data_IF_662497510417
#
_entry.id   IF_662497510417
#
_cell.length_a   1.000
_cell.length_b   1.000
_cell.length_c   1.000
_cell.angle_alpha   90.00
_cell.angle_beta   90.00
_cell.angle_gamma   90.00
#
_symmetry.space_group_name_H-M   'P 1'
#
loop_
_entity.id
_entity.type
_entity.pdbx_description
1 polymer ?
#
# COMPACT_ATOMS: atom_id res chain seq x y z
N UNK A 1 37.47 -22.51 -21.48
CA UNK A 1 36.68 -22.80 -20.02
C UNK A 1 35.86 -21.37 -19.96
N UNK A 2 34.92 -20.97 -20.67
CA UNK A 2 34.41 -19.56 -20.24
C UNK A 2 33.19 -19.74 -20.89
N UNK A 3 32.66 -20.90 -21.85
CA UNK A 3 31.10 -21.44 -22.22
C UNK A 3 30.16 -21.37 -21.58
N UNK A 4 30.24 -22.02 -20.41
CA UNK A 4 29.36 -23.11 -20.11
C UNK A 4 28.08 -21.94 -18.66
N UNK A 5 28.47 -21.09 -18.53
CA UNK A 5 27.85 -19.88 -17.57
C UNK A 5 26.93 -19.38 -18.66
N UNK A 6 26.97 -19.11 -19.37
CA UNK A 6 25.14 -18.49 -20.42
C UNK A 6 24.50 -19.51 -21.05
N UNK A 7 24.65 -21.01 -20.50
CA UNK A 7 23.25 -21.60 -20.97
C UNK A 7 22.01 -21.95 -19.55
N UNK A 8 22.72 -21.43 -18.58
CA UNK A 8 21.50 -21.58 -17.87
C UNK A 8 20.02 -20.48 -17.55
N UNK A 9 20.84 -19.41 -17.83
CA UNK A 9 20.02 -18.74 -18.04
C UNK A 9 18.56 -18.70 -19.36
N UNK A 10 17.68 -18.64 -19.13
CA UNK A 10 16.22 -18.81 -19.99
C UNK A 10 15.91 -17.62 -20.55
N UNK A 11 16.16 -16.94 -21.78
CA UNK A 11 15.64 -16.00 -22.56
C UNK A 11 14.02 -15.87 -22.24
N UNK A 12 13.70 -14.76 -22.42
CA UNK A 12 11.64 -14.43 -22.57
C UNK A 12 11.72 -15.03 -24.00
N UNK A 13 10.58 -15.91 -23.80
CA UNK A 13 10.07 -16.43 -24.86
C UNK A 13 10.89 -17.91 -25.08
N UNK A 14 11.83 -19.06 -24.41
CA UNK A 14 11.79 -20.15 -23.82
C UNK A 14 11.23 -20.83 -22.85
N UNK A 15 10.03 -21.13 -22.96
CA UNK A 15 9.08 -21.24 -21.93
C UNK A 15 9.20 -22.60 -21.35
N UNK A 16 9.99 -23.68 -22.58
CA UNK A 16 10.00 -24.94 -22.40
C UNK A 16 11.44 -24.93 -21.28
N UNK A 17 12.27 -24.36 -20.77
CA UNK A 17 13.02 -23.87 -20.33
C UNK A 17 12.79 -23.18 -18.87
N UNK A 18 11.83 -22.70 -19.04
CA UNK A 18 11.45 -22.20 -17.77
C UNK A 18 10.55 -22.58 -16.81
N UNK A 19 9.75 -23.50 -17.81
CA UNK A 19 9.05 -24.27 -17.05
C UNK A 19 9.75 -25.29 -16.14
N UNK A 20 10.92 -26.34 -17.16
CA UNK A 20 11.94 -27.16 -16.46
C UNK A 20 12.38 -26.40 -15.43
N UNK A 21 13.01 -25.45 -14.96
CA UNK A 21 13.36 -24.53 -14.21
C UNK A 21 12.36 -24.06 -12.40
N UNK A 22 11.41 -24.34 -12.91
CA UNK A 22 10.55 -23.91 -12.06
C UNK A 22 9.96 -25.02 -11.04
N UNK A 23 9.63 -26.30 -12.22
CA UNK A 23 9.75 -27.92 -11.51
C UNK A 23 10.75 -28.33 -10.86
N UNK A 24 12.24 -27.64 -11.09
CA UNK A 24 13.14 -28.33 -10.44
C UNK A 24 13.24 -27.26 -9.62
N UNK A 25 13.25 -26.56 -9.09
CA UNK A 25 13.38 -25.24 -7.80
C UNK A 25 12.16 -25.65 -6.86
N UNK A 26 10.68 -26.50 -7.69
CA UNK A 26 10.05 -26.64 -6.71
C UNK A 26 9.97 -28.20 -6.19
N UNK A 27 11.00 -29.24 -6.88
CA UNK A 27 11.45 -30.22 -5.82
C UNK A 27 12.53 -30.17 -5.43
N UNK A 28 13.06 -28.96 -5.58
CA UNK A 28 14.31 -29.00 -4.29
C UNK A 28 14.08 -27.89 -3.33
N UNK A 29 12.79 -27.65 -3.05
CA UNK A 29 11.97 -26.16 -2.11
C UNK A 29 13.05 -24.78 -2.71
N UNK A 30 13.44 -24.37 -3.49
CA UNK A 30 14.41 -23.44 -3.54
C UNK A 30 13.23 -22.76 -4.96
N UNK A 31 12.39 -22.02 -4.85
CA UNK A 31 12.05 -21.17 -5.77
C UNK A 31 12.78 -19.99 -5.74
N UNK A 32 13.32 -19.60 -4.45
CA UNK A 32 13.55 -17.97 -4.92
C UNK A 32 14.95 -18.03 -5.56
N UNK A 33 15.28 -19.11 -6.11
CA UNK A 33 16.34 -19.33 -7.21
C UNK A 33 16.05 -18.69 -8.19
N UNK A 34 14.89 -18.90 -9.01
CA UNK A 34 14.45 -18.55 -10.23
C UNK A 34 13.46 -17.20 -9.99
N UNK A 35 13.56 -16.59 -8.40
CA UNK A 35 12.15 -15.43 -8.81
C UNK A 35 12.89 -14.17 -9.66
N UNK A 36 14.17 -13.76 -9.31
CA UNK A 36 14.82 -12.68 -10.20
C UNK A 36 14.64 -13.25 -11.10
N UNK A 37 14.76 -14.58 -12.03
CA UNK A 37 13.94 -14.40 -13.48
C UNK A 37 13.03 -14.78 -14.10
N UNK A 38 12.30 -14.76 -12.82
CA UNK A 38 10.39 -14.25 -13.17
C UNK A 38 10.26 -13.04 -13.23
N UNK A 39 10.94 -12.26 -12.97
CA UNK A 39 11.00 -10.84 -12.65
C UNK A 39 11.78 -10.18 -14.09
N UNK A 40 12.62 -10.59 -14.88
CA UNK A 40 13.54 -10.25 -16.08
C UNK A 40 12.02 -10.50 -17.32
N UNK A 41 11.69 -11.71 -16.83
CA UNK A 41 10.27 -12.53 -18.10
C UNK A 41 9.07 -11.56 -17.58
N UNK A 42 8.67 -10.94 -16.79
CA UNK A 42 7.89 -10.57 -16.60
C UNK A 42 8.03 -8.81 -17.17
N UNK A 43 8.80 -8.35 -16.83
CA UNK A 43 9.83 -6.78 -17.81
C UNK A 43 9.52 -6.89 -19.09
N UNK A 44 9.78 -8.44 -19.61
CA UNK A 44 9.61 -8.62 -21.27
C UNK A 44 8.22 -9.31 -21.95
N UNK A 45 7.56 -9.28 -21.28
CA UNK A 45 6.29 -9.93 -21.39
C UNK A 45 5.21 -9.69 -19.99
N UNK A 46 5.09 -8.03 -20.31
CA UNK A 46 4.11 -7.33 -18.71
C UNK A 46 2.69 -8.42 -19.09
N UNK A 47 2.15 -8.50 -17.98
CA UNK A 47 0.54 -8.88 -17.71
C UNK A 47 0.37 -10.42 -18.33
N UNK A 48 1.37 -11.05 -18.11
CA UNK A 48 1.36 -12.52 -18.44
C UNK A 48 1.27 -13.06 -16.98
N UNK A 49 -0.43 -13.68 -17.01
CA UNK A 49 -0.58 -14.50 -15.76
C UNK A 49 -0.48 -15.75 -15.47
N UNK A 50 0.71 -16.04 -16.06
CA UNK A 50 1.51 -17.47 -15.31
C UNK A 50 2.59 -16.68 -14.82
N UNK A 51 3.32 -15.57 -15.32
CA UNK A 51 5.04 -15.65 -14.65
C UNK A 51 4.16 -14.48 -13.59
N UNK A 52 2.90 -14.22 -13.56
CA UNK A 52 2.51 -13.33 -12.47
C UNK A 52 2.22 -14.40 -11.25
N UNK A 53 1.62 -15.44 -11.39
CA UNK A 53 1.33 -16.63 -10.77
C UNK A 53 3.08 -17.28 -10.03
N UNK A 54 3.55 -17.56 -10.88
CA UNK A 54 4.84 -18.00 -10.09
C UNK A 54 5.69 -16.47 -9.45
N UNK A 55 5.90 -15.47 -9.91
CA UNK A 55 6.15 -14.44 -8.92
C UNK A 55 5.39 -14.43 -7.22
N UNK A 56 4.05 -14.35 -7.78
CA UNK A 56 3.18 -14.95 -6.40
C UNK A 56 3.52 -15.81 -5.44
N UNK A 57 3.52 -17.01 -6.11
CA UNK A 57 4.13 -17.98 -5.13
C UNK A 57 5.72 -17.73 -3.97
N UNK A 58 6.23 -17.26 -5.41
CA UNK A 58 7.50 -17.16 -4.71
C UNK A 58 7.49 -16.11 -3.53
N UNK A 59 6.44 -15.42 -3.74
CA UNK A 59 6.73 -14.16 -2.55
C UNK A 59 5.42 -14.52 -1.41
N UNK A 60 4.93 -15.59 -1.53
CA UNK A 60 4.41 -16.46 -0.41
C UNK A 60 5.01 -17.01 0.28
N UNK A 61 5.98 -17.87 -0.13
CA UNK A 61 7.26 -18.18 0.63
C UNK A 61 7.99 -17.18 1.87
N UNK A 62 8.07 -16.25 1.40
CA UNK A 62 8.53 -14.60 2.08
C UNK A 62 7.79 -13.92 2.39
N UNK A 63 6.89 -14.04 3.65
CA UNK A 63 5.55 -13.29 3.37
C UNK A 63 5.88 -12.55 4.30
N UNK A 64 6.80 -12.53 5.07
CA UNK A 64 6.96 -11.24 6.03
C UNK A 64 7.96 -10.31 5.43
N UNK A 65 8.55 -10.34 4.09
CA UNK A 65 8.94 -9.30 3.47
C UNK A 65 9.08 -8.21 2.85
N UNK A 66 8.38 -6.38 3.29
CA UNK A 66 7.91 -5.57 3.33
C UNK A 66 8.16 -5.40 1.44
N UNK A 67 9.45 -5.05 1.30
CA UNK A 67 10.01 -5.19 -0.23
C UNK A 67 9.30 -6.00 -1.42
N UNK A 68 8.97 -7.07 -0.93
CA UNK A 68 8.83 -8.29 -1.85
C UNK A 68 7.04 -7.64 -2.00
N UNK A 69 5.97 -7.67 -0.60
CA UNK A 69 4.77 -6.82 -0.93
C UNK A 69 4.45 -5.56 -1.85
N UNK A 70 5.60 -5.41 -1.69
CA UNK A 70 5.09 -3.28 -2.49
C UNK A 70 5.38 -3.77 -3.79
N UNK A 71 6.22 -4.65 -4.35
CA UNK A 71 6.50 -5.24 -5.66
C UNK A 71 5.22 -5.74 -6.13
N UNK A 72 4.89 -6.63 -5.57
CA UNK A 72 3.31 -7.93 -5.83
C UNK A 72 2.33 -6.59 -5.67
N UNK A 73 2.19 -5.54 -4.90
CA UNK A 73 1.18 -4.76 -4.98
C UNK A 73 0.97 -3.58 -6.19
N UNK A 74 2.75 -3.03 -6.45
CA UNK A 74 2.40 -2.69 -7.89
C UNK A 74 2.73 -3.08 -9.39
N UNK A 75 3.04 -4.67 -9.17
CA UNK A 75 2.71 -5.67 -10.04
C UNK A 75 1.21 -5.67 -10.24
N UNK A 76 0.18 -5.58 -9.36
CA UNK A 76 -0.98 -5.47 -9.39
C UNK A 76 -1.67 -4.69 -9.42
N UNK A 77 -1.72 -3.52 -9.59
CA UNK A 77 -1.68 -2.31 -10.03
C UNK A 77 -1.66 -2.63 -11.09
N UNK A 78 -0.40 -2.59 -11.60
CA UNK A 78 -0.23 -2.41 -13.20
C UNK A 78 -1.20 -3.39 -14.25
N UNK A 79 -0.69 -4.74 -13.53
CA UNK A 79 -2.12 -5.73 -14.29
C UNK A 79 -3.12 -5.06 -14.00
N UNK A 80 -3.84 -4.59 -13.82
CA UNK A 80 -5.28 -3.87 -13.11
C UNK A 80 -5.40 -2.88 -14.07
N UNK A 81 -4.51 -2.17 -14.31
CA UNK A 81 -4.10 -1.34 -15.43
C UNK A 81 -4.26 -1.81 -16.77
N UNK A 82 -3.53 -2.43 -17.20
CA UNK A 82 -3.23 -2.66 -18.80
C UNK A 82 -4.07 -4.27 -19.17
N UNK A 83 -4.18 -5.22 -18.42
CA UNK A 83 -4.77 -6.18 -18.86
C UNK A 83 -6.42 -5.92 -19.12
N UNK A 84 -6.27 -6.79 -20.53
CA UNK A 84 -7.74 -6.89 -21.19
C UNK A 84 -8.68 -7.93 -20.73
N UNK A 85 -8.39 -8.59 -19.90
CA UNK A 85 -9.39 -9.57 -19.39
C UNK A 85 -8.81 -9.55 -17.71
N UNK A 86 -9.72 -9.74 -16.69
CA UNK A 86 -10.01 -9.75 -15.62
C UNK A 86 -8.96 -10.50 -14.18
N UNK A 87 -7.84 -9.19 -14.24
CA UNK A 87 -6.81 -9.84 -13.74
C UNK A 87 -6.92 -10.52 -12.48
N UNK A 88 -6.64 -12.01 -12.42
CA UNK A 88 -7.02 -12.52 -10.65
C UNK A 88 -6.25 -12.15 -9.70
N UNK A 89 -5.43 -11.08 -9.95
CA UNK A 89 -3.99 -10.42 -8.95
C UNK A 89 -5.04 -9.67 -7.87
N UNK A 90 -5.99 -8.92 -8.32
CA UNK A 90 -6.71 -8.36 -7.09
C UNK A 90 -6.53 -9.23 -6.20
N UNK A 91 -7.45 -10.72 -6.63
CA UNK A 91 -8.08 -11.57 -5.32
C UNK A 91 -6.65 -12.03 -4.83
N UNK A 92 -5.79 -12.65 -5.48
CA UNK A 92 -4.49 -12.93 -4.74
C UNK A 92 -3.57 -12.77 -4.00
N UNK A 93 -3.71 -11.34 -4.01
CA UNK A 93 -3.47 -10.31 -2.87
C UNK A 93 -4.35 -10.24 -1.33
N UNK A 94 -6.25 -10.14 -1.88
CA UNK A 94 -6.65 -10.19 -1.08
C UNK A 94 -6.58 -11.86 -0.56
N UNK A 95 -6.64 -12.82 -1.04
CA UNK A 95 -6.23 -14.02 -0.32
C UNK A 95 -5.15 -14.00 0.59
N UNK A 96 -3.80 -13.20 0.32
CA UNK A 96 -2.70 -13.06 0.70
C UNK A 96 -2.79 -12.56 2.42
N UNK A 97 -3.34 -11.66 2.32
CA UNK A 97 -4.13 -10.72 3.95
C UNK A 97 -5.01 -11.34 4.44
N UNK A 98 -6.16 -12.28 3.91
CA UNK A 98 -6.78 -13.09 5.19
C UNK A 98 -5.98 -14.28 5.62
N UNK A 99 -4.96 -14.59 4.66
CA UNK A 99 -4.22 -15.42 5.37
C UNK A 99 -3.38 -15.51 6.53
N UNK A 100 -3.68 -13.68 6.25
CA UNK A 100 -2.42 -13.32 7.72
C UNK A 100 -3.36 -12.69 8.56
N UNK A 101 -4.38 -12.90 8.74
CA UNK A 101 -5.67 -12.11 9.85
C UNK A 101 -5.73 -10.75 9.55
N UNK A 102 -5.51 -9.97 8.54
CA UNK A 102 -5.60 -8.60 7.68
C UNK A 102 -6.44 -8.48 7.17
N UNK A 103 -7.95 -8.92 7.71
CA UNK A 103 -9.30 -8.56 6.57
C UNK A 103 -9.47 -7.05 6.05
N UNK A 104 -8.69 -5.78 6.59
CA UNK A 104 -9.44 -4.96 6.54
C UNK A 104 -8.69 -4.39 4.88
N UNK A 105 -7.27 -4.86 5.06
CA UNK A 105 -6.29 -5.12 3.48
C UNK A 105 -6.64 -5.64 2.77
N UNK A 106 -7.67 -7.20 3.22
CA UNK A 106 -7.95 -8.24 1.96
C UNK A 106 -9.31 -7.10 1.37
N UNK A 107 -10.14 -6.79 2.43
CA UNK A 107 -11.36 -6.03 1.90
C UNK A 107 -11.31 -4.69 0.86
N UNK A 108 -10.25 -4.35 0.80
CA UNK A 108 -9.47 -2.68 0.43
C UNK A 108 -8.76 -3.22 -1.22
N UNK A 109 -8.30 -4.63 -0.91
CA UNK A 109 -7.95 -5.08 -2.99
C UNK A 109 -9.14 -5.85 -3.23
N UNK A 110 -10.15 -6.46 -2.81
CA UNK A 110 -11.68 -6.87 -3.01
C UNK A 110 -12.34 -5.96 -4.03
N UNK A 111 -12.31 -5.05 -3.05
CA UNK A 111 -12.58 -3.50 -3.55
C UNK A 111 -12.34 -2.64 -4.48
N UNK A 112 -10.90 -2.55 -4.84
CA UNK A 112 -10.17 -2.51 -6.37
C UNK A 112 -10.66 -3.17 -7.39
N UNK A 113 -10.81 -4.44 -6.93
CA UNK A 113 -10.83 -5.36 -7.89
C UNK A 113 -12.14 -5.19 -8.62
N UNK A 114 -13.42 -5.22 -8.01
CA UNK A 114 -14.15 -5.18 -8.31
C UNK A 114 -14.49 -3.55 -8.67
N UNK A 115 -14.12 -2.57 -8.51
CA UNK A 115 -14.04 -1.18 -8.90
C UNK A 115 -13.71 -1.55 -10.48
N UNK A 116 -12.45 -2.47 -10.63
CA UNK A 116 -12.06 -2.41 -11.85
C UNK A 116 -12.82 -3.22 -12.99
N UNK A 117 -13.44 -4.45 -12.60
CA UNK A 117 -13.97 -4.81 -13.27
C UNK A 117 -15.57 -3.64 -13.22
N UNK A 118 -16.01 -3.29 -12.69
CA UNK A 118 -17.30 -2.51 -12.78
C UNK A 118 -17.06 -1.64 -14.48
N UNK A 119 -15.54 -1.22 -14.07
CA UNK A 119 -15.47 -0.37 -15.39
C UNK A 119 -14.86 -1.38 -16.71
N UNK A 120 -14.68 -2.50 -17.04
CA UNK A 120 -14.85 -3.56 -18.12
C UNK A 120 -16.24 -4.27 -17.95
N UNK A 121 -17.23 -3.42 -17.80
CA UNK A 121 -18.55 -4.38 -17.62
C UNK A 121 -18.75 -5.70 -17.07
N UNK A 122 -17.78 -6.26 -16.09
CA UNK A 122 -17.69 -7.44 -15.41
C UNK A 122 -18.23 -7.63 -14.10
N UNK A 123 -19.10 -8.53 -13.74
CA UNK A 123 -19.53 -9.31 -12.45
C UNK A 123 -18.83 -10.91 -12.27
N UNK A 124 -18.29 -10.32 -11.00
CA UNK A 124 -17.04 -11.56 -10.83
C UNK A 124 -18.25 -11.45 -8.80
N UNK A 125 -19.43 -12.43 -8.99
CA UNK A 125 -20.31 -13.09 -7.65
C UNK A 125 -19.16 -13.22 -6.45
N UNK A 126 -18.41 -14.37 -7.24
CA UNK A 126 -17.16 -14.70 -5.71
C UNK A 126 -16.60 -13.79 -5.31
N UNK A 127 -15.93 -12.81 -6.07
CA UNK A 127 -15.37 -11.40 -5.30
C UNK A 127 -16.38 -10.86 -4.12
N UNK A 128 -17.56 -10.39 -4.61
CA UNK A 128 -18.35 -9.94 -3.76
C UNK A 128 -18.85 -11.13 -2.64
N UNK A 129 -19.35 -12.60 -2.96
CA UNK A 129 -19.00 -13.24 -1.60
C UNK A 129 -18.38 -13.37 -0.84
N UNK A 130 -17.13 -13.41 -0.93
CA UNK A 130 -16.24 -13.39 0.02
C UNK A 130 -15.64 -11.98 0.83
N UNK A 131 -15.70 -11.03 -0.16
CA UNK A 131 -16.11 -9.44 0.96
C UNK A 131 -17.27 -9.31 1.81
N UNK A 132 -18.30 -10.47 1.40
CA UNK A 132 -19.61 -10.11 2.06
C UNK A 132 -18.98 -10.67 3.51
N UNK A 133 -18.55 -12.11 3.12
CA UNK A 133 -18.61 -12.78 4.13
C UNK A 133 -17.21 -12.67 4.90
N UNK A 134 -16.12 -11.58 4.54
CA UNK A 134 -15.29 -10.93 5.26
C UNK A 134 -16.13 -10.24 6.49
N UNK A 135 -16.56 -9.00 5.56
CA UNK A 135 -17.72 -8.60 7.01
C UNK A 135 -18.74 -9.22 7.51
N UNK A 136 -19.23 -10.02 7.40
CA UNK A 136 -19.86 -10.72 8.58
C UNK A 136 -19.19 -11.64 9.80
N UNK A 137 -17.67 -12.49 9.00
CA UNK A 137 -17.12 -13.04 9.76
C UNK A 137 -16.04 -12.20 10.88
N UNK A 138 -15.27 -11.76 10.06
CA UNK A 138 -13.86 -11.14 10.46
C UNK A 138 -14.29 -9.55 10.92
N UNK A 139 -14.86 -8.79 10.19
CA UNK A 139 -14.91 -7.35 10.66
C UNK A 139 -15.59 -7.21 12.09
N UNK A 140 -16.10 -7.41 12.53
CA UNK A 140 -16.52 -7.33 13.69
C UNK A 140 -15.84 -7.60 15.11
N UNK A 141 -14.67 -8.67 14.99
CA UNK A 141 -13.44 -8.94 15.79
C UNK A 141 -12.78 -7.78 15.90
N UNK A 142 -12.22 -7.63 14.31
CA UNK A 142 -11.19 -6.63 13.79
C UNK A 142 -11.32 -5.54 14.47
N UNK A 143 -13.00 -4.83 13.71
CA UNK A 143 -12.83 -3.66 14.71
C UNK A 143 -13.16 -3.34 16.15
N UNK A 144 -13.35 -4.58 16.99
CA UNK A 144 -13.35 -4.39 18.20
C UNK A 144 -12.01 -4.58 18.88
N UNK A 145 -10.93 -5.08 18.17
CA UNK A 145 -9.70 -4.91 18.42
C UNK A 145 -9.06 -3.64 18.06
N UNK A 146 -9.35 -3.13 17.29
CA UNK A 146 -8.82 -1.92 16.64
C UNK A 146 -9.35 -0.98 17.34
N UNK A 147 -10.84 -0.57 17.97
CA UNK A 147 -11.50 0.02 19.06
C UNK A 147 -10.23 0.16 20.22
N UNK A 148 -10.36 -1.72 20.68
CA UNK A 148 -9.45 -1.45 21.86
C UNK A 148 -7.77 -0.58 21.57
N UNK A 149 -7.47 -1.26 21.02
CA UNK A 149 -5.93 -0.59 21.02
C UNK A 149 -6.02 0.50 20.52
N UNK A 150 -6.69 1.37 19.89
CA UNK A 150 -7.25 2.80 19.88
C UNK A 150 -7.24 3.32 21.06
N UNK A 151 -7.67 3.03 22.24
CA UNK A 151 -8.30 3.23 23.84
C UNK A 151 -7.11 3.06 24.64
N UNK A 152 -6.44 2.25 24.69
CA UNK A 152 -5.72 1.43 25.68
C UNK A 152 -4.46 1.38 24.80
N UNK A 153 -3.65 1.39 23.79
CA UNK A 153 -3.14 1.22 22.94
C UNK A 153 -1.92 2.52 22.87
N UNK A 154 -0.05 2.12 23.60
CA UNK A 154 0.28 2.87 23.26
C UNK A 154 0.23 4.08 21.44
N UNK A 155 1.22 4.75 21.51
CA UNK A 155 0.96 5.59 20.06
C UNK A 155 1.66 4.72 19.70
N UNK A 156 2.51 3.69 19.78
CA UNK A 156 2.84 2.79 17.96
C UNK A 156 2.20 1.71 17.99
N UNK A 157 1.62 1.39 19.40
CA UNK A 157 0.75 0.32 18.81
C UNK A 157 -0.39 0.76 17.84
N UNK A 158 -1.67 2.26 18.16
CA UNK A 158 -2.01 2.43 17.34
C UNK A 158 -1.69 2.94 15.81
N UNK A 159 -0.57 3.28 15.83
CA UNK A 159 -0.32 3.66 14.59
C UNK A 159 -0.07 2.24 13.91
N UNK A 160 0.18 0.99 14.35
CA UNK A 160 0.50 0.09 14.02
C UNK A 160 -1.22 -0.38 13.06
N UNK A 161 -1.70 -0.45 14.02
CA UNK A 161 -3.04 -0.78 13.54
C UNK A 161 -3.36 0.17 13.07
N UNK A 162 -3.27 1.04 13.13
CA UNK A 162 -3.83 2.08 11.56
C UNK A 162 -3.11 1.94 9.75
N UNK A 163 -1.99 1.13 10.07
CA UNK A 163 -1.24 0.64 8.33
C UNK A 163 -2.23 0.45 7.85
N UNK A 164 -2.84 -0.83 8.59
CA UNK A 164 -3.87 -1.60 7.75
C UNK A 164 -5.30 -1.08 7.34
N UNK A 165 -5.22 -0.55 7.95
CA UNK A 165 -7.04 0.12 7.99
C UNK A 165 -7.37 1.03 6.59
N UNK A 166 -8.70 0.89 5.75
CA UNK A 166 -8.81 2.20 5.10
C UNK A 166 -10.58 2.76 5.16
N UNK A 167 -10.69 2.91 4.49
CA UNK A 167 -11.60 4.34 3.98
C UNK A 167 -12.95 3.36 2.82
N UNK A 168 -14.03 3.75 2.75
CA UNK A 168 -14.98 3.20 2.24
C UNK A 168 -15.17 1.72 2.01
N UNK A 169 -14.58 0.78 3.02
CA UNK A 169 -14.55 -0.68 3.13
C UNK A 169 -16.00 -1.27 3.95
N UNK A 170 -16.15 -0.09 4.78
CA UNK A 170 -17.19 -0.91 6.20
C UNK A 170 -17.63 0.59 6.66
N UNK A 171 -18.65 0.97 6.85
CA UNK A 171 -19.52 2.22 7.13
C UNK A 171 -19.38 1.86 8.74
N UNK A 172 -18.86 1.06 9.67
CA UNK A 172 -18.52 0.98 11.07
C UNK A 172 -17.10 1.30 11.51
N UNK A 173 -16.32 0.83 10.62
CA UNK A 173 -15.16 1.10 10.01
C UNK A 173 -14.80 2.67 10.35
N UNK A 174 -15.40 3.09 8.84
CA UNK A 174 -15.62 4.59 8.68
C UNK A 174 -15.81 5.71 9.53
N UNK A 175 -17.19 5.17 10.33
CA UNK A 175 -17.31 6.08 11.62
C UNK A 175 -16.19 6.50 12.85
N UNK A 176 -15.25 4.91 12.91
CA UNK A 176 -14.28 5.18 13.43
C UNK A 176 -12.89 6.08 13.68
N UNK A 177 -12.84 5.75 12.25
CA UNK A 177 -12.12 6.95 11.44
C UNK A 177 -12.39 8.26 11.74
N UNK A 178 -13.32 8.62 10.95
CA UNK A 178 -14.22 9.94 10.91
C UNK A 178 -13.80 10.13 12.62
N UNK A 179 -14.23 9.46 13.47
CA UNK A 179 -14.39 9.93 15.28
C UNK A 179 -12.71 10.71 15.26
N UNK A 180 -11.53 10.14 14.80
CA UNK A 180 -9.77 9.88 14.79
C UNK A 180 -9.99 11.05 14.18
N UNK A 181 -10.03 11.64 13.21
CA UNK A 181 -10.06 12.86 12.79
C UNK A 181 -10.91 14.34 13.46
N UNK A 182 -11.45 14.22 14.13
CA UNK A 182 -12.10 15.10 14.15
C UNK A 182 -11.75 14.71 16.38
N UNK A 183 -11.55 13.90 16.88
CA UNK A 183 -10.92 13.86 18.25
C UNK A 183 -10.06 14.27 18.84
N UNK A 184 -10.15 14.55 20.02
CA UNK A 184 -8.61 15.13 20.91
C UNK A 184 -7.44 13.96 21.06
N UNK A 185 -6.97 13.50 19.93
CA UNK A 185 -5.82 12.46 19.48
C UNK A 185 -4.03 12.81 19.35
N UNK A 186 -3.64 12.29 19.57
CA UNK A 186 -1.55 12.51 19.40
C UNK A 186 -1.75 12.51 17.44
N UNK A 187 -1.16 14.12 17.64
CA UNK A 187 -1.39 14.06 16.34
C UNK A 187 -0.53 13.39 15.27
N UNK A 188 0.62 12.31 15.52
CA UNK A 188 0.67 11.26 15.08
C UNK A 188 -0.15 10.43 14.33
N UNK A 189 -1.20 9.89 15.56
CA UNK A 189 -2.49 8.85 15.25
C UNK A 189 -3.02 9.63 14.03
N UNK A 190 -3.68 10.88 13.81
CA UNK A 190 -4.32 11.59 13.62
C UNK A 190 -3.55 11.15 12.03
N UNK A 191 -2.56 11.97 11.76
CA UNK A 191 -1.89 11.87 10.40
C UNK A 191 -1.71 11.31 9.81
N UNK A 192 -1.89 9.66 9.97
CA UNK A 192 -1.63 8.28 9.27
C UNK A 192 -3.61 8.53 8.74
N UNK A 193 -4.44 8.81 9.65
CA UNK A 193 -5.62 8.55 9.14
C UNK A 193 -6.04 9.63 8.15
N UNK A 194 -5.34 10.66 8.29
CA UNK A 194 -5.50 11.73 7.26
C UNK A 194 -5.08 11.44 5.80
N UNK A 195 -3.59 10.93 6.14
CA UNK A 195 -3.21 10.55 4.81
C UNK A 195 -4.15 9.46 4.00
N UNK A 196 -4.42 8.40 4.58
CA UNK A 196 -5.63 7.99 3.94
C UNK A 196 -7.03 8.25 3.51
N UNK A 197 -7.65 9.41 4.59
CA UNK A 197 -8.67 10.45 3.90
C UNK A 197 -8.04 10.90 2.46
N UNK A 198 -6.74 11.41 2.30
CA UNK A 198 -6.52 12.38 1.52
C UNK A 198 -6.55 11.51 0.26
N UNK A 199 -6.21 10.52 0.49
CA UNK A 199 -6.28 9.34 -0.80
C UNK A 199 -7.46 8.88 -0.92
N UNK A 200 -8.39 8.23 -0.24
CA UNK A 200 -9.69 7.84 -0.18
C UNK A 200 -11.19 8.55 -0.03
N UNK A 201 -10.99 9.79 0.32
CA UNK A 201 -11.97 10.30 0.15
C UNK A 201 -12.66 11.49 -0.08
N UNK A 202 -13.66 11.59 -0.45
CA UNK A 202 -14.06 12.84 -2.09
C UNK A 202 -14.18 14.29 -1.22
N UNK A 203 -14.27 14.26 0.43
CA UNK A 203 -14.50 15.40 1.14
C UNK A 203 -13.79 14.69 2.62
N UNK A 204 -12.34 15.29 2.97
CA UNK A 204 -12.08 15.47 4.29
C UNK A 204 -12.46 16.34 5.31
N UNK A 205 -13.00 15.78 6.04
CA UNK A 205 -12.93 16.67 7.68
C UNK A 205 -12.17 16.33 8.89
N UNK A 206 -11.56 17.14 9.39
CA UNK A 206 -10.01 16.85 10.70
C UNK A 206 -10.18 18.12 11.57
N UNK A 207 -10.24 18.29 12.76
CA UNK A 207 -9.93 18.90 13.71
C UNK A 207 -8.39 19.46 13.87
N UNK A 208 -7.80 20.48 14.41
CA UNK A 208 -6.35 20.93 14.70
C UNK A 208 -7.09 21.56 15.72
N UNK A 209 -6.48 21.33 16.80
CA UNK A 209 -6.91 22.09 18.38
C UNK A 209 -8.31 22.26 18.67
N UNK A 210 -9.10 23.48 18.20
CA UNK A 210 -9.76 23.84 18.65
C UNK A 210 -10.95 24.49 17.12
N UNK A 211 -9.78 23.98 16.31
CA UNK A 211 -10.39 24.23 14.70
C UNK A 211 -10.83 23.46 13.85
N UNK A 212 -11.60 23.45 13.03
CA UNK A 212 -12.33 22.15 12.03
C UNK A 212 -12.00 22.79 10.54
N UNK A 213 -11.56 21.87 10.14
CA UNK A 213 -10.93 21.87 8.79
C UNK A 213 -11.83 21.03 7.67
N UNK A 214 -11.53 22.01 6.77
CA UNK A 214 -12.49 20.72 5.66
C UNK A 214 -11.65 21.16 4.13
N UNK A 215 -11.44 20.25 3.50
CA UNK A 215 -10.95 20.37 1.91
C UNK A 215 -11.33 19.10 1.37
N UNK A 216 -11.63 19.32 0.03
CA UNK A 216 -11.98 18.47 -1.20
C UNK A 216 -10.66 17.33 -1.21
N UNK A 217 -11.29 16.14 -2.23
CA UNK A 217 -9.83 15.24 -2.50
C UNK A 217 -8.82 16.43 -3.71
N UNK A 218 -9.61 16.74 -4.40
CA UNK A 218 -8.59 17.45 -5.30
C UNK A 218 -7.74 18.99 -4.90
N UNK A 219 -7.68 19.51 -3.61
CA UNK A 219 -6.89 20.14 -2.82
C UNK A 219 -6.46 19.78 -2.35
N UNK A 220 -6.95 18.19 -1.72
CA UNK A 220 -5.55 17.66 -0.92
C UNK A 220 -4.92 17.32 -2.10
N UNK A 221 -5.28 16.62 -3.59
CA UNK A 221 -3.80 15.87 -3.95
C UNK A 221 -3.07 17.36 -4.24
N UNK A 222 -3.54 18.35 -4.59
CA UNK A 222 -2.04 19.32 -5.04
C UNK A 222 -1.50 19.66 -4.11
N UNK A 223 -2.44 19.91 -2.35
CA UNK A 223 -1.56 19.72 -1.30
C UNK A 223 -0.27 19.13 -1.23
N UNK A 224 -1.00 17.57 -1.29
CA UNK A 224 0.03 16.67 -1.32
C UNK A 224 1.62 16.97 -2.08
N UNK A 225 1.12 16.75 -3.59
CA UNK A 225 2.04 17.46 -4.62
C UNK A 225 2.99 19.03 -4.02
N UNK A 226 2.16 19.74 -3.53
CA UNK A 226 3.04 20.80 -3.57
C UNK A 226 3.51 20.58 -2.02
N UNK A 227 3.54 19.79 -0.86
CA UNK A 227 4.35 19.28 0.05
C UNK A 227 5.52 18.65 0.01
N UNK A 228 5.32 17.59 -1.38
CA UNK A 228 6.23 17.01 -1.63
C UNK A 228 7.45 17.35 -2.23
N UNK A 229 6.96 18.39 -3.28
CA UNK A 229 8.01 19.21 -3.97
C UNK A 229 8.45 20.17 -3.03
N UNK A 230 8.32 20.51 -2.01
CA UNK A 230 8.72 21.36 -0.84
C UNK A 230 9.94 20.40 -0.33
N UNK A 231 9.15 19.43 0.69
CA UNK A 231 10.13 18.47 1.08
C UNK A 231 11.37 17.84 0.21
N UNK A 232 11.47 17.51 -1.25
CA UNK A 232 12.55 17.11 -1.79
C UNK A 232 13.39 18.40 -2.29
N UNK A 233 13.03 19.40 -2.07
CA UNK A 233 14.05 20.50 -1.92
C UNK A 233 14.48 21.25 -1.17
N UNK A 234 13.91 20.63 0.09
CA UNK A 234 14.78 21.29 1.32
C UNK A 234 15.29 19.69 1.80
N UNK A 235 15.29 18.30 1.48
CA UNK A 235 16.01 17.05 1.87
C UNK A 235 17.40 17.75 1.25
N UNK A 236 17.46 17.97 -0.48
CA UNK A 236 18.74 18.40 -0.88
C UNK A 236 19.26 19.57 -0.57
N UNK A 237 18.70 20.79 0.28
CA UNK A 237 19.48 21.30 1.12
C UNK A 237 20.16 20.99 2.61
N UNK A 238 19.65 19.64 3.24
CA UNK A 238 20.08 19.32 4.51
C UNK A 238 20.94 17.81 4.00
N UNK A 239 20.83 17.92 2.51
CA UNK A 239 21.78 16.35 2.73
C UNK A 239 23.25 16.62 3.52
N UNK A 240 23.68 15.53 3.92
CA UNK A 240 24.63 15.00 4.53
C UNK A 240 24.70 15.91 6.50
N UNK A 241 23.64 16.42 6.58
CA UNK A 241 23.64 17.26 7.94
C UNK A 241 22.17 16.55 8.97
N UNK A 242 22.86 15.90 9.76
CA UNK A 242 21.80 14.69 10.45
C UNK A 242 21.12 15.98 11.82
N UNK A 243 21.32 17.08 11.89
CA UNK A 243 21.01 18.00 12.63
C UNK A 243 19.96 18.58 11.47
N UNK A 244 19.89 18.98 10.57
CA UNK A 244 19.35 19.96 10.10
C UNK A 244 18.08 18.64 9.17
N UNK A 245 18.11 17.44 8.64
CA UNK A 245 17.42 16.49 8.98
C UNK A 245 16.44 16.01 9.50
N UNK A 246 16.47 16.61 11.14
CA UNK A 246 15.76 16.20 12.35
C UNK A 246 14.96 17.09 12.60
N UNK A 247 15.88 18.51 12.03
CA UNK A 247 14.82 19.50 12.21
C UNK A 247 13.85 19.74 11.20
N UNK A 248 14.09 19.22 9.88
CA UNK A 248 13.44 19.31 8.48
C UNK A 248 11.60 18.23 9.28
N UNK A 249 12.41 17.32 9.18
CA UNK A 249 11.52 15.83 9.91
C UNK A 249 10.37 16.70 10.94
N UNK A 250 10.96 16.93 11.62
CA UNK A 250 10.22 17.98 12.86
C UNK A 250 9.40 18.74 12.28
N UNK A 251 9.50 19.89 11.67
CA UNK A 251 9.02 20.44 10.87
C UNK A 251 7.78 20.40 10.45
N UNK A 252 8.18 19.46 9.25
CA UNK A 252 7.21 18.35 8.69
C UNK A 252 6.17 18.17 9.24
N UNK A 253 6.35 17.52 10.39
CA UNK A 253 5.59 16.49 11.43
C UNK A 253 4.70 17.93 11.97
N UNK A 254 4.67 18.86 12.55
CA UNK A 254 4.25 20.35 12.87
C UNK A 254 3.68 20.67 12.48
N UNK A 255 3.44 21.01 11.12
CA UNK A 255 3.14 21.55 10.07
C UNK A 255 2.13 21.52 9.13
N UNK A 256 2.48 19.66 8.90
CA UNK A 256 1.35 19.26 7.78
C UNK A 256 -0.14 18.67 8.44
N UNK A 257 -1.01 19.27 7.67
CA UNK A 257 -0.82 18.95 6.14
C UNK A 257 -0.74 20.01 5.08
N UNK A 258 -0.67 21.32 6.27
CA UNK A 258 -0.03 22.61 5.68
C UNK A 258 0.82 22.73 5.46
N UNK A 259 0.75 23.29 3.63
CA UNK A 259 1.50 23.80 3.25
C UNK A 259 2.39 25.10 3.70
N UNK A 260 4.05 25.31 3.97
CA UNK A 260 4.33 26.30 3.87
C UNK A 260 4.45 27.10 3.01
N UNK A 261 4.01 28.20 3.32
CA UNK A 261 3.71 29.29 2.29
C UNK A 261 4.82 29.77 1.50
N UNK A 262 5.75 29.35 2.14
CA UNK A 262 6.91 29.83 0.99
C UNK A 262 7.90 28.89 1.75
N UNK A 263 9.42 28.71 0.59
CA UNK A 263 10.68 28.07 1.00
C UNK A 263 11.29 28.42 2.10
N UNK A 264 11.50 30.21 1.63
CA UNK A 264 12.19 31.08 2.92
C UNK A 264 11.43 30.30 4.63
N UNK A 265 10.13 30.32 4.25
CA UNK A 265 9.85 30.06 5.96
C UNK A 265 10.50 28.90 6.36
N UNK A 266 10.09 28.19 5.88
CA UNK A 266 10.65 26.73 6.29
C UNK A 266 12.81 27.24 6.28
N UNK A 267 12.82 27.33 5.75
CA UNK A 267 14.71 27.31 5.55
C UNK A 267 14.97 28.71 7.11
N UNK A 268 13.78 29.89 7.48
CA UNK A 268 14.42 30.75 8.40
C UNK A 268 13.47 29.60 9.92
N UNK A 269 12.88 28.88 9.42
CA UNK A 269 12.68 28.22 10.32
C UNK A 269 13.87 27.03 11.31
N UNK A 270 14.38 26.26 10.08
CA UNK A 270 15.56 25.39 10.39
C UNK A 270 16.44 25.77 10.70
N UNK A 271 16.92 27.34 10.83
CA UNK A 271 17.76 28.36 11.23
C UNK A 271 18.01 28.71 12.65
N UNK A 272 16.84 28.74 13.52
CA UNK A 272 16.38 29.33 14.88
C UNK A 272 16.24 27.69 15.40
#
# INVERSE_FOLDING_TARGET
MEKEKDQDYPFPGNWSRLHKMIQEADASGERQRIEPILWDWYQAIPGDPFIFMEIFQCAMEKPDDPETLEKLQELVAIQMAEAEEPASGGLQIAQYYIMRDQPFEAAHWINKYLEWQDKKDTVNTQAQQVLQVLKMTEFPAAIAKLKRTLTRGSTGEQIEALQHVHFNIDSVLDNVLHELLVSKRPKLVKLIVLEKAFAELAVIKWSDGDSTNEMSQMEATSHIETWEKTVLSLQKSVEGDEIGTQLLMNYMYTHYPYVPAEKADVEQALVQ
#
